data_IF_665621504012
#
_entry.id   IF_665621504012
#
_cell.length_a   1.000
_cell.length_b   1.000
_cell.length_c   1.000
_cell.angle_alpha   90.00
_cell.angle_beta   90.00
_cell.angle_gamma   90.00
#
_symmetry.space_group_name_H-M   'P 1'
#
loop_
_entity.id
_entity.type
_entity.pdbx_description
1 polymer ?
#
# COMPACT_ATOMS: atom_id res chain seq x y z
N UNK A 1 -5.97 7.61 30.79
CA UNK A 1 -6.15 6.73 29.47
C UNK A 1 -4.38 6.90 28.93
N UNK A 2 -4.11 5.31 29.28
CA UNK A 2 -2.97 5.16 28.79
C UNK A 2 -2.89 4.83 27.18
N UNK A 3 -1.27 4.83 27.37
CA UNK A 3 -0.90 4.43 25.66
C UNK A 3 -0.58 3.08 25.63
N UNK A 4 -0.71 1.99 26.43
CA UNK A 4 -0.59 0.85 26.05
C UNK A 4 -1.91 -0.22 25.11
N UNK A 5 -3.11 0.74 25.08
CA UNK A 5 -4.04 0.23 24.94
C UNK A 5 -4.10 0.58 23.05
N UNK A 6 -3.43 1.62 22.38
CA UNK A 6 -3.03 1.70 20.88
C UNK A 6 -1.74 1.09 20.18
N UNK A 7 -1.14 -0.11 20.65
CA UNK A 7 -0.24 -0.44 20.37
C UNK A 7 -0.94 -1.66 20.40
N UNK A 8 -1.35 -2.76 19.39
CA UNK A 8 -1.57 -4.24 19.49
C UNK A 8 -0.56 -4.67 20.24
N UNK A 9 -0.75 -5.62 21.40
CA UNK A 9 0.27 -6.11 21.98
C UNK A 9 0.84 -7.71 21.79
N UNK A 10 1.17 -7.79 20.04
CA UNK A 10 1.72 -8.74 19.16
C UNK A 10 2.96 -8.13 18.08
N UNK A 11 2.95 -6.21 18.03
CA UNK A 11 4.04 -5.92 17.39
C UNK A 11 5.04 -5.17 18.47
N UNK A 12 6.32 -6.10 18.27
CA UNK A 12 6.79 -5.99 19.54
C UNK A 12 8.09 -3.95 19.00
N UNK A 13 8.49 -3.47 19.91
CA UNK A 13 9.35 -2.50 19.15
C UNK A 13 9.89 -2.76 18.07
N UNK A 14 10.76 -3.34 17.77
CA UNK A 14 11.64 -4.09 16.70
C UNK A 14 10.57 -3.94 15.56
N UNK A 15 9.69 -4.45 15.42
CA UNK A 15 8.80 -4.28 14.20
C UNK A 15 7.87 -3.10 13.83
N UNK A 16 8.13 -1.93 15.12
CA UNK A 16 7.74 -0.95 14.93
C UNK A 16 8.72 -0.16 14.07
N UNK A 17 9.99 -0.14 14.71
CA UNK A 17 11.26 0.68 14.39
C UNK A 17 11.29 0.12 12.31
N UNK A 18 11.08 -1.68 12.18
CA UNK A 18 11.16 -2.35 11.11
C UNK A 18 10.08 -1.26 9.80
N UNK A 19 8.60 -1.41 10.61
CA UNK A 19 7.76 -0.84 9.54
C UNK A 19 7.96 0.59 9.16
N UNK A 20 8.12 1.28 10.19
CA UNK A 20 8.59 3.02 9.67
C UNK A 20 9.99 2.72 8.77
N UNK A 21 11.00 2.39 8.89
CA UNK A 21 11.80 1.97 8.33
C UNK A 21 11.62 2.38 6.41
N UNK A 22 10.62 0.81 6.67
CA UNK A 22 10.21 -0.07 5.34
C UNK A 22 9.18 1.32 4.73
N UNK A 23 8.41 2.01 5.68
CA UNK A 23 7.62 3.02 4.93
C UNK A 23 8.37 4.15 4.51
N UNK A 24 9.45 4.91 5.21
CA UNK A 24 10.33 5.63 4.52
C UNK A 24 10.75 5.50 3.46
N UNK A 25 11.56 4.49 3.13
CA UNK A 25 11.93 3.38 1.70
C UNK A 25 11.40 3.51 0.70
N UNK A 26 9.92 2.89 0.86
CA UNK A 26 8.75 3.13 0.14
C UNK A 26 7.88 4.12 -0.22
N UNK A 27 8.48 5.24 0.53
CA UNK A 27 8.07 6.71 0.30
C UNK A 27 9.07 7.28 -0.26
N UNK A 28 10.20 6.94 -0.70
CA UNK A 28 11.17 7.27 -1.55
C UNK A 28 10.64 7.24 -2.85
N UNK A 29 10.25 5.76 -3.30
CA UNK A 29 9.63 5.34 -4.63
C UNK A 29 8.52 6.01 -4.74
N UNK A 30 7.26 7.01 -3.88
CA UNK A 30 6.39 7.61 -4.15
C UNK A 30 6.84 9.10 -4.46
N UNK A 31 7.77 9.45 -3.51
CA UNK A 31 8.42 11.03 -4.33
C UNK A 31 8.77 11.12 -5.46
N UNK A 32 9.90 10.01 -5.82
CA UNK A 32 10.37 9.51 -7.19
C UNK A 32 9.36 9.62 -8.35
N UNK A 33 8.23 8.18 -8.35
CA UNK A 33 7.65 7.86 -9.81
C UNK A 33 6.27 8.28 -9.34
N UNK A 34 5.28 8.64 -8.08
CA UNK A 34 4.33 8.38 -7.81
C UNK A 34 3.47 7.58 -7.53
N UNK A 35 4.21 6.63 -7.90
CA UNK A 35 3.34 5.15 -7.83
C UNK A 35 4.33 3.99 -7.16
N UNK A 36 4.23 2.95 -6.95
CA UNK A 36 4.94 1.78 -6.54
C UNK A 36 5.30 1.38 -4.74
N UNK A 37 5.05 2.86 -4.29
CA UNK A 37 5.16 2.55 -2.66
C UNK A 37 4.26 1.04 -1.75
N UNK A 38 3.38 0.78 -2.44
CA UNK A 38 2.47 -0.04 -2.29
C UNK A 38 3.07 -1.54 -2.22
N UNK A 39 4.01 -1.47 -3.46
CA UNK A 39 4.63 -2.67 -4.39
C UNK A 39 5.82 -3.59 -3.40
N UNK A 40 6.57 -1.78 -2.63
CA UNK A 40 7.47 -2.35 -1.64
C UNK A 40 6.87 -2.60 -0.15
N UNK A 41 6.37 -1.56 0.42
CA UNK A 41 5.51 -1.18 1.74
C UNK A 41 4.84 -2.90 1.93
N UNK A 42 4.06 -3.19 1.30
CA UNK A 42 2.80 -4.30 1.55
C UNK A 42 3.48 -5.70 1.91
N UNK A 43 4.06 -6.14 0.86
CA UNK A 43 4.92 -7.57 1.11
C UNK A 43 6.22 -7.65 2.60
N UNK A 44 6.54 -6.71 2.79
CA UNK A 44 7.63 -6.04 3.43
C UNK A 44 6.78 -6.03 4.84
N UNK A 45 6.22 -5.07 4.86
CA UNK A 45 5.22 -4.79 6.29
C UNK A 45 4.57 -5.88 6.82
N UNK A 46 3.37 -6.77 5.73
CA UNK A 46 2.64 -7.94 6.33
C UNK A 46 3.21 -8.80 6.62
N UNK A 47 4.69 -9.22 6.70
CA UNK A 47 5.75 -10.10 7.27
C UNK A 47 5.56 -10.28 8.29
N UNK A 48 5.53 -8.81 8.89
CA UNK A 48 5.54 -8.45 10.38
C UNK A 48 4.66 -8.04 10.92
N UNK A 49 3.45 -7.67 10.13
CA UNK A 49 2.66 -7.31 11.22
C UNK A 49 1.21 -8.09 10.31
N UNK A 50 0.19 -8.13 10.79
CA UNK A 50 -1.69 -8.41 9.82
C UNK A 50 -1.41 -7.71 8.90
N UNK A 51 -1.76 -8.45 7.41
CA UNK A 51 -2.04 -7.23 6.03
C UNK A 51 -3.12 -6.51 6.32
N UNK A 52 -4.16 -6.47 6.97
CA UNK A 52 -5.20 -5.79 7.44
C UNK A 52 -4.79 -4.38 8.11
N UNK A 53 -3.86 -4.93 9.37
CA UNK A 53 -3.57 -3.19 9.61
C UNK A 53 -1.98 -2.65 8.91
N UNK A 54 -1.49 -3.77 8.16
CA UNK A 54 -0.43 -3.08 6.78
C UNK A 54 -1.54 -2.25 5.77
N UNK A 55 -2.44 -2.76 5.21
CA UNK A 55 -3.66 -1.85 4.28
C UNK A 55 -3.78 -0.55 4.30
N UNK A 56 -4.59 -0.54 6.03
CA UNK A 56 -4.60 0.34 6.67
C UNK A 56 -3.86 1.54 6.43
N UNK A 57 -2.71 1.43 7.10
CA UNK A 57 -1.46 2.68 7.50
C UNK A 57 -1.26 2.72 6.59
N UNK A 58 -1.08 1.97 5.19
CA UNK A 58 -0.65 1.85 3.51
C UNK A 58 -1.49 3.98 3.42
N UNK A 59 -3.17 3.24 3.31
CA UNK A 59 -3.81 4.15 3.19
C UNK A 59 -3.58 5.61 3.74
N UNK A 60 -3.39 5.69 4.85
CA UNK A 60 -3.36 6.72 5.55
C UNK A 60 -2.19 7.67 5.19
N UNK A 61 -0.75 6.79 4.98
CA UNK A 61 0.24 7.47 4.64
C UNK A 61 0.14 7.62 3.18
N UNK A 62 -0.56 7.07 2.67
CA UNK A 62 -1.00 7.79 1.03
C UNK A 62 -1.53 8.35 1.08
N UNK A 63 -2.68 8.75 1.74
CA UNK A 63 -3.61 9.86 1.50
C UNK A 63 -2.78 10.94 1.93
N UNK A 64 -1.97 11.28 3.12
CA UNK A 64 -1.26 12.30 3.49
C UNK A 64 -0.16 12.53 2.75
N UNK A 65 0.38 11.65 1.91
CA UNK A 65 1.13 11.80 1.02
C UNK A 65 1.15 12.36 0.04
N UNK A 66 -0.30 12.60 -0.76
CA UNK A 66 -1.39 12.51 -2.04
C UNK A 66 -1.75 13.92 -1.67
N UNK A 67 -2.27 14.22 -0.60
CA UNK A 67 -3.11 15.80 0.28
C UNK A 67 -2.08 16.68 -0.87
N UNK A 68 -0.45 16.95 -0.57
CA UNK A 68 0.15 18.21 -0.96
C UNK A 68 0.24 18.11 -2.77
N UNK A 69 -0.12 16.90 -3.10
CA UNK A 69 0.34 16.55 -4.63
C UNK A 69 -1.17 16.59 -5.51
N UNK A 70 -2.34 17.14 -4.19
CA UNK A 70 -4.09 17.23 -5.35
C UNK A 70 -3.71 18.29 -6.14
N UNK A 71 -3.61 19.54 -5.51
CA UNK A 71 -3.54 21.49 -6.46
C UNK A 71 -2.83 20.92 -7.81
N UNK A 72 -2.03 20.41 -7.90
CA UNK A 72 -1.13 20.18 -9.11
C UNK A 72 -1.31 19.48 -9.98
N UNK A 73 -1.83 17.94 -9.53
CA UNK A 73 -1.90 17.17 -10.14
C UNK A 73 -3.91 17.54 -10.64
N UNK A 74 -4.37 18.32 -10.14
CA UNK A 74 -5.63 18.54 -10.64
C UNK A 74 -6.06 19.41 -11.91
N UNK A 75 -4.83 20.21 -12.56
CA UNK A 75 -4.51 21.42 -13.29
C UNK A 75 -3.81 20.06 -14.40
N UNK A 76 -2.84 19.78 -14.47
CA UNK A 76 -2.44 18.58 -15.28
C UNK A 76 -3.05 17.07 -15.71
N UNK A 77 -3.99 16.88 -14.78
CA UNK A 77 -4.48 15.71 -15.05
C UNK A 77 -5.67 15.06 -15.91
N UNK A 78 -5.12 14.21 -16.62
CA UNK A 78 -5.76 13.37 -18.07
C UNK A 78 -7.07 13.23 -16.90
N UNK A 79 -8.73 13.77 -17.46
CA UNK A 79 -9.73 13.71 -16.35
C UNK A 79 -10.30 12.45 -16.93
N UNK A 80 -10.22 11.83 -18.29
CA UNK A 80 -10.62 10.71 -18.14
C UNK A 80 -9.79 9.37 -17.87
N UNK A 81 -8.36 9.92 -18.10
CA UNK A 81 -7.80 8.38 -17.70
C UNK A 81 -7.79 8.17 -15.97
N UNK A 82 -7.75 9.57 -15.18
CA UNK A 82 -7.91 9.35 -14.46
C UNK A 82 -9.74 8.93 -13.26
N UNK A 83 -10.31 8.77 -14.42
CA UNK A 83 -11.85 8.60 -14.02
C UNK A 83 -11.80 7.19 -14.16
N UNK A 84 -11.16 6.28 -15.36
CA UNK A 84 -11.15 4.90 -14.89
C UNK A 84 -10.30 4.14 -14.08
N UNK A 85 -9.22 4.89 -13.17
CA UNK A 85 -8.43 4.43 -12.39
C UNK A 85 -9.07 4.47 -11.19
N UNK A 86 -10.37 6.20 -11.05
CA UNK A 86 -11.15 5.94 -9.65
C UNK A 86 -12.18 4.74 -9.64
N UNK A 87 -12.20 4.66 -11.05
CA UNK A 87 -13.59 3.46 -11.23
C UNK A 87 -12.95 2.07 -10.78
N UNK A 88 -11.70 1.80 -11.51
CA UNK A 88 -11.04 0.25 -11.23
C UNK A 88 -10.77 0.42 -9.39
N UNK A 89 -10.30 1.78 -8.84
CA UNK A 89 -10.10 1.86 -7.05
C UNK A 89 -11.43 1.85 -6.31
N UNK A 90 -12.50 2.30 -7.11
CA UNK A 90 -13.87 2.18 -6.37
C UNK A 90 -14.28 0.42 -6.06
N UNK A 91 -14.03 0.01 -7.48
CA UNK A 91 -14.51 -1.26 -7.27
C UNK A 91 -13.37 -2.46 -6.74
N UNK A 92 -11.93 -2.36 -6.82
CA UNK A 92 -11.03 -2.45 -6.28
C UNK A 92 -10.56 -2.87 -4.94
N UNK A 93 -10.77 -1.34 -4.31
CA UNK A 93 -10.53 -1.49 -2.64
C UNK A 93 -11.53 -2.49 -2.00
N UNK A 94 -12.86 -2.11 -2.02
CA UNK A 94 -14.03 -3.11 -1.61
C UNK A 94 -13.67 -4.39 -1.74
N UNK A 95 -13.36 -5.29 -2.65
CA UNK A 95 -13.13 -6.88 -3.38
C UNK A 95 -11.64 -6.86 -2.21
N UNK A 96 -10.84 -6.07 -2.65
CA UNK A 96 -9.46 -6.26 -1.38
C UNK A 96 -9.42 -6.47 -0.03
N UNK A 97 -10.29 -5.50 0.52
CA UNK A 97 -10.41 -5.56 1.76
C UNK A 97 -11.77 -6.71 2.15
N UNK A 98 -12.65 -7.04 1.09
CA UNK A 98 -13.22 -8.10 1.61
C UNK A 98 -12.56 -9.45 1.58
N UNK A 99 -11.80 -9.66 0.67
CA UNK A 99 -10.59 -11.00 0.99
C UNK A 99 -10.18 -10.68 1.81
N UNK A 100 -9.14 -9.56 3.01
CA UNK A 100 -8.18 -9.44 3.34
C UNK A 100 -9.27 -9.68 5.11
N UNK A 101 -10.57 -9.64 4.80
CA UNK A 101 -11.24 -9.59 5.66
C UNK A 101 -11.61 -11.70 6.07
N UNK A 102 -11.53 -12.27 4.83
CA UNK A 102 -12.35 -13.39 4.64
C UNK A 102 -11.20 -14.62 4.74
N UNK A 103 -10.10 -13.80 4.04
CA UNK A 103 -8.85 -15.05 3.92
C UNK A 103 -8.23 -14.93 5.28
N UNK A 104 -7.70 -16.33 5.29
CA UNK A 104 -6.17 -16.81 6.54
C UNK A 104 -5.00 -15.51 6.15
N UNK A 105 -3.86 -14.96 7.26
CA UNK A 105 -3.26 -14.27 6.76
C UNK A 105 -1.59 -14.88 6.12
N UNK A 106 -1.93 -16.31 6.24
CA UNK A 106 -0.50 -16.71 5.34
C UNK A 106 -1.10 -17.05 4.01
N UNK A 107 -2.40 -16.86 3.64
CA UNK A 107 -3.10 -17.14 2.29
C UNK A 107 -3.07 -15.86 1.41
N UNK A 108 -3.25 -14.61 2.16
CA UNK A 108 -3.27 -13.47 2.17
C UNK A 108 -1.91 -12.62 1.68
N UNK A 109 -0.92 -13.23 2.76
CA UNK A 109 0.46 -13.14 2.26
C UNK A 109 1.17 -13.43 0.71
N UNK A 110 0.99 -15.11 0.53
CA UNK A 110 1.25 -15.43 -0.62
C UNK A 110 0.52 -14.69 -1.87
N UNK A 111 -0.81 -14.51 -1.64
CA UNK A 111 -1.32 -13.37 -2.57
C UNK A 111 -0.99 -12.40 -3.21
N UNK A 112 -0.47 -11.60 -2.11
CA UNK A 112 0.24 -9.88 -1.87
C UNK A 112 1.51 -10.14 -2.77
N UNK A 113 2.14 -11.13 -2.09
CA UNK A 113 3.40 -11.83 -2.67
C UNK A 113 3.73 -11.84 -4.10
N UNK A 114 2.65 -12.86 -4.60
CA UNK A 114 2.36 -13.13 -5.93
C UNK A 114 2.04 -12.36 -6.68
N UNK A 115 1.03 -11.27 -6.60
CA UNK A 115 0.93 -10.17 -6.95
C UNK A 115 2.35 -9.26 -7.15
N UNK A 116 2.66 -8.58 -6.06
CA UNK A 116 4.18 -7.91 -6.35
C UNK A 116 4.78 -8.59 -7.05
N UNK A 117 4.98 -9.88 -6.98
CA UNK A 117 6.39 -10.65 -7.86
C UNK A 117 5.77 -10.57 -9.85
N UNK A 118 4.33 -10.70 -9.94
CA UNK A 118 3.99 -10.75 -11.32
C UNK A 118 4.17 -8.98 -11.54
N UNK A 119 3.78 -8.11 -10.85
CA UNK A 119 3.88 -6.61 -11.07
C UNK A 119 5.46 -6.22 -11.42
N UNK A 120 5.94 -6.80 -10.69
CA UNK A 120 7.65 -6.51 -10.95
C UNK A 120 7.92 -7.40 -12.13
N UNK A 121 7.60 -8.60 -12.62
CA UNK A 121 8.03 -9.28 -13.91
C UNK A 121 7.24 -8.01 -15.00
N UNK A 122 6.34 -7.59 -14.90
CA UNK A 122 5.64 -6.89 -15.69
C UNK A 122 6.26 -5.45 -16.04
N UNK A 123 7.30 -4.66 -14.68
CA UNK A 123 7.83 -3.83 -15.10
C UNK A 123 9.46 -3.83 -15.76
N UNK A 124 9.94 -5.20 -15.27
CA UNK A 124 10.89 -5.59 -15.93
C UNK A 124 10.81 -6.09 -17.05
N UNK A 125 10.06 -6.93 -17.88
CA UNK A 125 9.42 -7.13 -19.24
C UNK A 125 9.78 -5.37 -20.12
N UNK A 126 9.41 -4.41 -19.72
CA UNK A 126 9.52 -3.57 -20.76
C UNK A 126 8.25 -3.31 -21.41
N UNK A 127 6.92 -3.52 -20.81
CA UNK A 127 5.84 -3.75 -21.95
C UNK A 127 5.34 -2.10 -21.74
N UNK A 128 5.34 -1.45 -22.54
CA UNK A 128 5.29 -0.02 -22.47
C UNK A 128 3.59 0.32 -23.80
N UNK A 129 2.47 -0.05 -22.96
CA UNK A 129 1.44 0.40 -23.99
C UNK A 129 1.28 1.63 -24.29
#
# INVERSE_FOLDING_TARGET
>A
MILPDLIPPEVSINAAIAICTIAFISGTARGFSGFGSALIFMPLASSMAAPRLVAALLLIIDFVAAAPLIPNAWKHADRKATAVMVFGALIGVPIGTYFLSRLDPVTTRWIISAFVFALLLLLVSGWRY
#
